data_IF_737444518133
#
_entry.id   IF_737444518133
#
_cell.length_a   1.000
_cell.length_b   1.000
_cell.length_c   1.000
_cell.angle_alpha   90.00
_cell.angle_beta   90.00
_cell.angle_gamma   90.00
#
_symmetry.space_group_name_H-M   'P 1'
#
loop_
_entity.id
_entity.type
_entity.pdbx_description
1 polymer ?
#
# COMPACT_ATOMS: atom_id res chain seq x y z
N UNK A 1 44.36 -32.87 -19.56
CA UNK A 1 42.82 -33.05 -20.23
C UNK A 1 42.55 -31.60 -19.40
N UNK A 2 41.81 -30.53 -20.53
CA UNK A 2 41.48 -29.21 -20.41
C UNK A 2 40.23 -29.53 -19.81
N UNK A 3 39.85 -28.90 -18.69
CA UNK A 3 38.51 -28.18 -18.20
C UNK A 3 38.05 -26.88 -18.76
N UNK A 4 37.83 -26.63 -19.70
CA UNK A 4 36.90 -25.56 -19.89
C UNK A 4 35.65 -25.74 -19.19
N UNK A 5 35.58 -24.79 -18.19
CA UNK A 5 34.08 -23.78 -17.17
C UNK A 5 33.45 -23.16 -18.28
N UNK A 6 32.29 -23.41 -19.04
CA UNK A 6 31.20 -22.67 -19.17
C UNK A 6 31.22 -21.83 -18.63
N UNK A 7 31.16 -20.67 -18.21
CA UNK A 7 30.32 -19.42 -18.41
C UNK A 7 28.84 -19.24 -18.77
N UNK A 8 28.14 -19.28 -17.42
CA UNK A 8 26.44 -18.97 -18.06
C UNK A 8 26.63 -17.42 -17.38
N UNK A 9 26.36 -16.61 -18.72
CA UNK A 9 25.77 -15.10 -17.54
C UNK A 9 23.98 -15.36 -17.70
N UNK A 10 23.40 -15.07 -16.91
CA UNK A 10 22.13 -14.13 -16.70
C UNK A 10 21.77 -14.52 -15.75
N UNK A 11 22.07 -13.11 -14.80
CA UNK A 11 21.50 -12.78 -13.73
C UNK A 11 20.29 -11.61 -14.28
N UNK A 12 19.14 -12.12 -14.30
CA UNK A 12 18.22 -11.27 -14.57
C UNK A 12 18.12 -9.87 -14.21
N UNK A 13 18.49 -8.93 -14.30
CA UNK A 13 17.91 -7.10 -13.76
C UNK A 13 16.92 -7.29 -13.13
N UNK A 14 16.87 -7.11 -11.97
CA UNK A 14 15.39 -7.39 -10.73
C UNK A 14 15.16 -5.37 -10.93
N UNK A 15 14.63 -5.42 -11.73
CA UNK A 15 14.18 -4.30 -11.96
C UNK A 15 12.88 -3.84 -10.46
N UNK A 16 13.27 -3.89 -9.78
CA UNK A 16 12.47 -3.29 -8.47
C UNK A 16 11.56 -2.33 -9.03
N UNK A 17 10.65 -2.38 -9.08
CA UNK A 17 9.97 -0.74 -9.18
C UNK A 17 10.04 -0.22 -7.68
N UNK A 18 10.95 0.84 -7.21
CA UNK A 18 10.81 1.48 -5.87
C UNK A 18 9.53 1.93 -6.03
N UNK A 19 8.10 1.25 -6.17
CA UNK A 19 6.93 1.68 -5.70
C UNK A 19 6.96 2.19 -4.01
N UNK A 20 7.67 3.10 -3.70
CA UNK A 20 7.68 3.51 -2.46
C UNK A 20 7.70 4.80 -1.91
N UNK A 21 7.34 5.70 -2.67
CA UNK A 21 6.99 7.09 -2.25
C UNK A 21 5.59 7.58 -1.79
N UNK A 22 5.62 7.49 -0.53
CA UNK A 22 3.94 7.68 0.10
C UNK A 22 3.41 9.27 -0.71
N UNK A 23 3.21 9.77 -1.53
CA UNK A 23 2.50 10.91 -1.92
C UNK A 23 1.14 10.04 -2.39
N UNK A 24 -0.08 10.47 -1.55
CA UNK A 24 -1.31 10.33 -2.06
C UNK A 24 -1.53 10.76 -3.71
N UNK A 25 -1.68 9.55 -4.60
CA UNK A 25 -1.94 10.32 -5.92
C UNK A 25 -3.77 10.27 -5.90
N UNK A 26 -4.11 10.74 -6.79
CA UNK A 26 -5.68 10.33 -6.63
C UNK A 26 -6.03 9.14 -7.36
N UNK A 27 -6.12 8.38 -6.56
CA UNK A 27 -6.05 6.60 -6.85
C UNK A 27 -7.74 7.02 -7.19
N UNK A 28 -8.31 6.91 -8.01
CA UNK A 28 -9.93 6.20 -8.17
C UNK A 28 -9.99 5.00 -8.72
N UNK A 29 -11.06 4.23 -8.35
CA UNK A 29 -11.45 2.76 -8.46
C UNK A 29 -12.64 2.19 -7.35
N UNK A 30 -12.90 1.13 -7.58
CA UNK A 30 -14.05 0.17 -6.70
C UNK A 30 -12.95 -0.25 -5.40
N UNK A 31 -13.23 0.38 -4.24
CA UNK A 31 -12.60 -0.44 -3.01
C UNK A 31 -12.72 -1.96 -2.83
N UNK A 32 -12.39 -2.63 -3.12
CA UNK A 32 -12.31 -4.37 -2.48
C UNK A 32 -11.61 -5.00 -1.39
N UNK A 33 -10.88 -3.63 -0.56
CA UNK A 33 -10.84 -4.61 0.69
C UNK A 33 -10.58 -3.05 1.52
N UNK A 34 -10.53 -3.56 3.19
CA UNK A 34 -10.49 -2.01 3.76
C UNK A 34 -9.70 -3.03 4.94
N UNK A 35 -8.52 -2.24 5.39
CA UNK A 35 -7.75 -2.78 6.88
C UNK A 35 -7.52 -1.23 7.84
N UNK A 36 -7.31 -1.89 9.16
CA UNK A 36 -6.96 -1.19 9.94
C UNK A 36 -5.87 -1.27 11.12
N UNK A 37 -4.59 -0.56 10.91
CA UNK A 37 -3.31 -1.29 11.64
C UNK A 37 -3.00 -0.28 13.20
N UNK A 38 -2.85 -1.10 13.91
CA UNK A 38 -2.54 0.35 15.42
C UNK A 38 -1.23 0.31 15.41
N UNK A 39 -0.25 1.24 14.84
CA UNK A 39 1.23 1.89 15.07
C UNK A 39 1.14 1.83 16.49
N UNK A 40 2.33 1.86 17.27
CA UNK A 40 2.90 2.59 17.97
C UNK A 40 3.90 2.46 18.05
N UNK A 41 4.50 4.08 18.03
CA UNK A 41 5.73 4.48 17.79
C UNK A 41 5.96 4.58 19.32
N UNK A 42 7.22 4.34 19.87
CA UNK A 42 7.95 4.94 21.21
C UNK A 42 9.17 5.98 21.00
N UNK A 43 8.77 7.10 21.09
CA UNK A 43 9.90 8.32 21.21
C UNK A 43 10.59 7.95 22.71
N UNK A 44 11.94 7.65 22.01
CA UNK A 44 13.07 7.74 22.83
C UNK A 44 13.06 8.96 24.17
N UNK A 45 12.71 9.83 23.58
CA UNK A 45 12.96 11.22 23.64
C UNK A 45 11.72 11.73 24.96
N UNK A 46 10.58 11.26 24.36
CA UNK A 46 9.44 11.84 25.38
C UNK A 46 9.05 10.64 26.32
N UNK A 47 9.57 9.59 26.62
CA UNK A 47 9.17 8.62 27.83
C UNK A 47 8.03 8.04 27.51
N UNK A 48 7.05 8.70 26.47
CA UNK A 48 6.00 8.39 26.26
C UNK A 48 5.43 7.37 24.77
N UNK A 49 4.58 6.35 25.25
CA UNK A 49 4.25 5.72 23.64
C UNK A 49 3.07 6.68 22.80
N UNK A 50 3.32 6.39 21.97
CA UNK A 50 2.21 7.25 20.96
C UNK A 50 1.80 6.12 19.97
N UNK A 51 0.53 5.82 19.99
CA UNK A 51 -0.46 4.58 19.06
C UNK A 51 -1.10 5.72 18.11
N UNK A 52 -0.99 5.41 17.11
CA UNK A 52 -2.13 5.97 16.10
C UNK A 52 -2.40 4.97 15.81
N UNK A 53 -3.81 4.77 14.53
CA UNK A 53 -4.32 4.02 14.19
C UNK A 53 -4.74 4.30 12.50
N UNK A 54 -4.20 3.60 11.81
CA UNK A 54 -3.85 3.69 10.01
C UNK A 54 -5.08 3.08 10.05
N UNK A 55 -6.03 3.78 8.54
CA UNK A 55 -7.40 3.11 8.03
C UNK A 55 -6.76 3.28 6.48
N UNK A 56 -6.73 2.04 5.88
CA UNK A 56 -6.90 1.82 4.62
C UNK A 56 -7.72 1.35 3.65
N UNK A 57 -7.88 1.43 2.84
CA UNK A 57 -8.64 0.97 1.46
C UNK A 57 -7.48 0.38 0.09
N UNK A 58 -7.80 -0.77 0.26
CA UNK A 58 -7.54 -1.40 -1.22
C UNK A 58 -8.43 -0.97 -2.29
N UNK A 59 -7.92 -0.20 -3.19
CA UNK A 59 -8.56 0.33 -4.66
C UNK A 59 -8.15 -0.54 -5.81
N UNK A 60 -8.91 -1.27 -6.21
CA UNK A 60 -8.89 -1.57 -7.86
C UNK A 60 -9.22 -0.92 -8.84
N UNK A 61 -8.25 -0.64 -9.38
CA UNK A 61 -8.53 0.91 -10.32
C UNK A 61 -8.98 0.26 -11.67
N UNK A 62 -9.52 1.07 -12.52
CA UNK A 62 -9.86 0.65 -13.79
C UNK A 62 -9.08 -0.24 -14.80
N UNK A 63 -7.85 0.09 -14.09
CA UNK A 63 -6.44 -0.71 -14.97
C UNK A 63 -6.60 -2.44 -14.97
N UNK A 64 -7.13 -2.94 -13.83
CA UNK A 64 -7.25 -3.57 -12.85
C UNK A 64 -6.34 -3.76 -11.60
N UNK A 65 -5.15 -3.07 -11.37
CA UNK A 65 -4.19 -2.84 -10.45
C UNK A 65 -4.91 -2.41 -9.24
N UNK A 66 -4.15 -3.11 -7.93
CA UNK A 66 -4.51 -2.75 -6.49
C UNK A 66 -4.07 -2.05 -5.88
N UNK A 67 -3.93 -1.16 -5.42
CA UNK A 67 -3.33 0.00 -4.69
C UNK A 67 -3.81 0.12 -3.33
N UNK A 68 -3.14 0.41 -2.83
CA UNK A 68 -3.77 0.54 -0.97
C UNK A 68 -3.51 2.27 -0.97
N UNK A 69 -4.38 2.35 -0.36
CA UNK A 69 -4.41 4.15 -0.04
C UNK A 69 -4.88 4.00 1.68
N UNK A 70 -4.16 5.29 2.10
CA UNK A 70 -4.05 5.74 3.44
C UNK A 70 -5.22 6.67 3.53
N UNK A 71 -5.98 6.63 4.48
CA UNK A 71 -7.44 7.41 4.37
C UNK A 71 -7.42 7.75 6.46
N UNK A 72 -8.43 9.00 6.28
CA UNK A 72 -8.65 9.25 6.90
C UNK A 72 -9.75 8.24 7.98
N UNK A 73 -10.10 8.14 8.96
CA UNK A 73 -11.29 7.61 9.78
C UNK A 73 -12.92 8.12 9.39
N UNK A 74 -12.67 9.32 8.30
CA UNK A 74 -13.91 9.39 8.05
C UNK A 74 -14.64 9.18 6.59
N UNK A 75 -13.51 9.27 5.68
CA UNK A 75 -13.58 8.10 4.97
C UNK A 75 -13.50 6.99 4.74
N UNK A 76 -12.53 5.65 5.17
CA UNK A 76 -12.54 4.49 5.86
C UNK A 76 -13.85 4.73 6.17
N UNK A 77 -15.01 4.86 7.16
CA UNK A 77 -16.53 4.85 7.84
C UNK A 77 -17.21 5.37 6.65
N UNK A 78 -16.68 5.87 5.72
CA UNK A 78 -18.05 6.14 4.84
C UNK A 78 -17.59 5.25 3.39
N UNK A 79 -16.60 4.49 3.33
CA UNK A 79 -16.15 3.67 2.32
C UNK A 79 -16.62 2.07 2.79
N UNK A 80 -17.07 1.13 1.86
CA UNK A 80 -17.63 -0.03 1.84
C UNK A 80 -16.78 -0.85 0.41
N UNK A 81 -16.50 -2.02 0.79
CA UNK A 81 -15.97 -3.23 -0.15
C UNK A 81 -17.56 -2.66 -1.50
N UNK A 82 -16.59 -2.58 -2.62
CA UNK A 82 -17.82 -2.47 -3.85
C UNK A 82 -18.06 -0.54 -4.31
N UNK A 83 -17.90 -0.11 -3.10
CA UNK A 83 -17.95 1.65 -3.63
C UNK A 83 -16.83 2.22 -4.11
N UNK A 84 -17.06 3.36 -4.61
CA UNK A 84 -16.36 3.91 -5.55
C UNK A 84 -15.65 5.10 -5.01
N UNK A 85 -14.39 4.95 -4.42
CA UNK A 85 -13.24 5.89 -4.06
C UNK A 85 -13.07 6.67 -5.41
N UNK A 86 -12.78 7.98 -4.90
CA UNK A 86 -12.85 8.48 -3.42
C UNK A 86 -14.35 9.31 -3.09
N UNK A 87 -15.10 9.17 -3.73
CA UNK A 87 -16.73 9.89 -3.87
C UNK A 87 -17.76 8.43 -2.81
N UNK A 88 -17.02 8.08 -2.26
CA UNK A 88 -17.62 7.17 -1.01
C UNK A 88 -18.73 8.07 -0.68
N UNK A 89 -20.25 6.67 -0.04
CA UNK A 89 -21.27 7.72 0.43
C UNK A 89 -21.60 6.75 1.69
N UNK A 90 -22.06 6.85 2.80
CA UNK A 90 -22.57 6.20 3.71
C UNK A 90 -23.74 5.84 3.51
N UNK A 91 -23.87 4.61 3.13
CA UNK A 91 -25.54 4.49 2.45
C UNK A 91 -26.44 4.10 3.80
#
# INVERSE_FOLDING_TARGET
MKRTLTVLVALAALTVPLAGCSDSKDVTGTVVDKETDQECSKSKKKKKRSCHTEYELTVRTKNGDRTEVDVDSDDYNACSTGAQYPKCTKS
#
